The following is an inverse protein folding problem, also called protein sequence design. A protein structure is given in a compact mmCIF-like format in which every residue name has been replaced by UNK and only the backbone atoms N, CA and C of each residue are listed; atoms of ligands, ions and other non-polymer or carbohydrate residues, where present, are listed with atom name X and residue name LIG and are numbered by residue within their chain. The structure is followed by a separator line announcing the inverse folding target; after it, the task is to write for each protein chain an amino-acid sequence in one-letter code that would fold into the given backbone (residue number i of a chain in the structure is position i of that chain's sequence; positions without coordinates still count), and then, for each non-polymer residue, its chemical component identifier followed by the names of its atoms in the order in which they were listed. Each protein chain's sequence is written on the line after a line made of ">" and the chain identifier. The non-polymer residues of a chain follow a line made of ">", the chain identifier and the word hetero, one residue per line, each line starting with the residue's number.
data_IF_201495383845
#
_entry.id   IF_201495383845
#
_cell.length_a   1.000
_cell.length_b   1.000
_cell.length_c   1.000
_cell.angle_alpha   90.00
_cell.angle_beta   90.00
_cell.angle_gamma   90.00
#
_symmetry.space_group_name_H-M   'P 1'
#
loop_
_entity.id
_entity.type
_entity.pdbx_description
1 polymer ?
#
# COMPACT_ATOMS: atom_id res chain seq x y z
N UNK A 1 -52.59 -16.47 31.83
CA UNK A 1 -53.07 -17.59 31.14
C UNK A 1 -52.25 -17.54 29.62
N UNK A 2 -50.85 -18.45 30.00
CA UNK A 2 -50.73 -19.79 29.54
C UNK A 2 -51.09 -19.78 27.94
N UNK A 3 -49.32 -19.73 26.58
CA UNK A 3 -48.94 -19.87 26.26
C UNK A 3 -49.23 -20.47 24.55
N UNK A 4 -48.67 -20.67 23.72
CA UNK A 4 -46.99 -20.86 23.66
C UNK A 4 -46.77 -21.23 21.79
N UNK A 5 -45.48 -20.76 21.43
CA UNK A 5 -44.83 -20.52 20.06
C UNK A 5 -45.33 -21.83 19.41
N UNK A 6 -45.06 -21.78 18.39
CA UNK A 6 -44.38 -23.09 17.31
C UNK A 6 -43.82 -22.69 15.86
N UNK A 7 -42.58 -22.16 15.31
CA UNK A 7 -42.09 -23.11 14.55
C UNK A 7 -41.04 -24.13 14.75
N UNK A 8 -40.91 -25.07 13.94
CA UNK A 8 -40.10 -24.64 12.17
C UNK A 8 -39.98 -26.02 11.48
N UNK A 9 -39.92 -25.58 10.22
CA UNK A 9 -38.57 -26.51 9.72
C UNK A 9 -38.83 -26.70 8.23
N UNK A 10 -37.63 -26.68 7.70
CA UNK A 10 -36.77 -26.58 6.34
C UNK A 10 -36.64 -28.18 5.52
N UNK A 11 -36.14 -27.90 4.11
CA UNK A 11 -35.35 -28.85 3.20
C UNK A 11 -36.03 -29.28 2.29
N UNK A 12 -35.69 -29.42 0.83
CA UNK A 12 -34.35 -29.23 0.31
C UNK A 12 -34.30 -29.18 -1.39
N UNK A 13 -33.74 -28.75 -2.01
CA UNK A 13 -32.73 -28.86 -3.75
C UNK A 13 -33.27 -29.83 -4.22
N UNK A 14 -32.96 -30.19 -5.08
CA UNK A 14 -32.35 -30.44 -6.34
C UNK A 14 -32.31 -30.24 -7.87
N UNK A 15 -30.96 -30.03 -8.49
CA UNK A 15 -30.68 -29.48 -9.61
C UNK A 15 -29.51 -30.38 -9.98
N UNK A 16 -30.06 -30.98 -11.54
CA UNK A 16 -29.31 -31.78 -11.82
C UNK A 16 -28.04 -31.61 -13.32
N UNK A 17 -26.71 -32.27 -12.92
CA UNK A 17 -25.63 -31.90 -14.04
C UNK A 17 -26.21 -31.85 -15.17
N UNK A 18 -24.77 -30.90 -15.72
CA UNK A 18 -24.37 -31.42 -17.44
C UNK A 18 -22.89 -30.92 -16.84
N UNK A 19 -21.70 -32.10 -17.19
CA UNK A 19 -20.64 -31.92 -17.55
C UNK A 19 -19.80 -33.52 -17.99
N UNK A 20 -19.92 -33.04 -19.10
CA UNK A 20 -18.78 -33.67 -19.95
C UNK A 20 -17.29 -33.61 -20.42
N UNK A 21 -16.65 -34.68 -20.19
CA UNK A 21 -15.28 -34.83 -20.91
C UNK A 21 -14.66 -36.02 -21.70
N UNK A 22 -13.70 -35.72 -22.53
CA UNK A 22 -13.18 -36.27 -23.45
C UNK A 22 -11.92 -35.34 -23.82
N UNK A 23 -10.94 -35.66 -23.23
CA UNK A 23 -9.43 -36.15 -24.27
C UNK A 23 -8.88 -35.04 -24.64
N UNK A 24 -7.00 -35.32 -25.15
CA UNK A 24 -6.16 -36.18 -24.94
C UNK A 24 -5.11 -36.18 -26.07
N UNK A 25 -3.72 -35.61 -25.17
CA UNK A 25 -2.97 -36.24 -26.43
C UNK A 25 -1.75 -35.27 -27.15
N UNK A 26 -0.80 -35.25 -26.81
CA UNK A 26 0.47 -34.83 -27.32
C UNK A 26 0.86 -33.60 -28.50
N UNK A 27 2.07 -33.61 -28.85
CA UNK A 27 3.52 -33.58 -28.53
C UNK A 27 4.55 -32.92 -29.16
N UNK A 28 5.50 -33.19 -28.24
CA UNK A 28 6.95 -32.71 -28.83
C UNK A 28 7.25 -31.82 -30.21
N UNK A 29 8.62 -30.72 -29.84
CA UNK A 29 9.54 -31.39 -30.83
C UNK A 29 10.83 -30.29 -30.60
N UNK A 30 12.02 -30.66 -29.94
CA UNK A 30 13.27 -30.24 -30.27
C UNK A 30 13.60 -29.06 -31.56
N UNK A 31 14.37 -28.12 -31.39
CA UNK A 31 16.04 -28.16 -31.91
C UNK A 31 17.02 -26.92 -31.82
N UNK A 32 17.93 -27.76 -31.39
CA UNK A 32 19.23 -27.06 -31.09
C UNK A 32 19.96 -26.54 -32.50
N UNK A 33 20.96 -25.97 -32.49
CA UNK A 33 22.01 -25.44 -33.16
C UNK A 33 22.89 -24.28 -32.73
N UNK A 34 23.93 -24.95 -32.12
CA UNK A 34 25.33 -23.78 -32.22
C UNK A 34 26.07 -24.92 -32.93
N UNK A 35 27.62 -24.22 -33.09
CA UNK A 35 28.23 -22.81 -32.93
C UNK A 35 29.52 -22.94 -34.38
N UNK A 36 29.97 -21.94 -34.48
CA UNK A 36 31.62 -21.98 -34.95
C UNK A 36 32.24 -20.55 -35.44
N UNK A 37 33.33 -20.23 -35.09
CA UNK A 37 34.32 -19.90 -34.97
C UNK A 37 34.72 -18.82 -35.91
N UNK A 38 35.46 -18.00 -36.51
CA UNK A 38 36.97 -17.36 -35.89
C UNK A 38 37.42 -16.12 -37.03
N UNK A 39 38.38 -15.74 -35.59
CA UNK A 39 39.36 -14.21 -35.90
C UNK A 39 40.26 -14.77 -36.71
N UNK A 40 41.12 -14.01 -37.67
CA UNK A 40 42.19 -13.39 -36.99
C UNK A 40 41.99 -11.81 -36.65
N UNK A 41 43.62 -11.48 -36.44
CA UNK A 41 44.37 -10.20 -36.69
C UNK A 41 45.34 -9.71 -37.34
N UNK A 42 45.65 -8.44 -37.62
CA UNK A 42 47.10 -8.01 -38.52
C UNK A 42 46.83 -6.14 -38.54
N UNK A 43 47.42 -5.87 -37.67
CA UNK A 43 49.19 -5.27 -37.55
C UNK A 43 49.07 -4.04 -38.23
N UNK A 44 49.81 -2.90 -37.48
CA UNK A 44 49.81 -1.26 -37.98
C UNK A 44 51.04 -0.97 -39.18
N UNK A 45 51.31 0.00 -39.87
CA UNK A 45 52.34 0.76 -39.81
C UNK A 45 52.67 1.62 -39.09
N UNK A 46 53.80 1.96 -38.84
CA UNK A 46 54.55 3.34 -37.80
C UNK A 46 55.02 3.99 -38.98
N UNK A 47 54.80 5.52 -38.65
CA UNK A 47 55.63 5.99 -39.74
C UNK A 47 56.24 7.53 -38.87
N UNK A 48 56.98 8.41 -39.22
CA UNK A 48 58.11 8.99 -38.96
C UNK A 48 57.67 10.29 -38.12
N UNK A 49 57.83 10.99 -36.92
CA UNK A 49 57.55 11.59 -36.07
C UNK A 49 59.05 12.93 -35.97
N UNK A 50 58.75 14.01 -37.15
CA UNK A 50 59.61 15.10 -37.03
C UNK A 50 59.10 16.34 -35.70
N UNK A 51 59.87 16.52 -35.00
CA UNK A 51 60.31 17.52 -33.97
C UNK A 51 59.85 18.84 -35.09
N UNK A 52 58.39 19.23 -34.20
CA UNK A 52 58.31 20.79 -34.37
C UNK A 52 57.71 20.99 -32.76
N UNK A 53 58.87 22.27 -32.40
CA UNK A 53 58.00 23.05 -31.40
C UNK A 53 57.27 23.53 -31.66
N UNK A 54 55.70 23.34 -30.91
CA UNK A 54 54.75 24.02 -31.37
C UNK A 54 54.51 24.41 -29.39
N UNK A 55 54.33 26.04 -29.54
CA UNK A 55 54.24 26.48 -27.92
C UNK A 55 52.82 25.88 -27.67
N UNK A 56 52.87 24.99 -26.34
CA UNK A 56 52.04 24.70 -25.64
C UNK A 56 50.85 26.04 -25.32
N UNK A 57 49.70 25.56 -25.99
CA UNK A 57 48.78 26.08 -26.18
C UNK A 57 48.20 26.05 -24.48
N UNK A 58 47.48 26.90 -23.27
CA UNK A 58 47.04 26.63 -21.99
C UNK A 58 46.06 25.51 -22.45
N UNK A 59 45.72 24.36 -21.65
CA UNK A 59 44.24 23.50 -21.74
C UNK A 59 42.98 24.51 -21.65
N UNK A 60 41.86 24.71 -21.82
CA UNK A 60 41.10 25.64 -21.16
C UNK A 60 40.66 24.57 -19.90
N UNK A 61 40.62 25.65 -19.07
CA UNK A 61 40.02 24.56 -17.43
C UNK A 61 38.78 24.15 -18.21
N UNK A 62 38.40 22.82 -17.71
CA UNK A 62 36.79 21.95 -17.68
C UNK A 62 35.95 22.73 -17.08
N UNK A 63 35.26 23.72 -18.16
CA UNK A 63 34.00 24.31 -17.87
C UNK A 63 33.17 23.60 -16.88
N UNK A 64 32.48 24.32 -15.77
CA UNK A 64 31.43 23.25 -15.36
C UNK A 64 30.66 22.73 -16.44
N UNK A 65 30.29 21.81 -16.50
CA UNK A 65 29.67 21.34 -17.49
C UNK A 65 27.99 21.07 -16.89
N UNK A 66 27.11 22.16 -17.47
CA UNK A 66 25.60 22.34 -17.02
C UNK A 66 25.37 21.52 -16.77
N UNK A 67 24.88 20.95 -15.70
CA UNK A 67 23.64 20.01 -15.23
C UNK A 67 23.26 19.39 -16.45
N UNK A 68 22.62 18.50 -16.90
CA UNK A 68 22.46 18.22 -17.73
C UNK A 68 20.80 18.68 -17.54
N UNK A 69 20.35 19.15 -18.09
CA UNK A 69 18.88 19.21 -17.58
C UNK A 69 17.42 18.88 -18.32
N UNK A 70 18.01 17.15 -18.86
CA UNK A 70 17.16 16.37 -18.62
C UNK A 70 16.21 16.03 -17.63
N UNK A 71 14.95 16.46 -17.57
CA UNK A 71 14.45 16.45 -16.17
C UNK A 71 14.15 14.80 -15.98
N UNK A 72 14.84 14.93 -14.67
CA UNK A 72 14.87 13.37 -14.23
C UNK A 72 13.48 12.77 -14.07
N UNK A 73 13.48 11.63 -15.00
CA UNK A 73 12.29 11.26 -15.52
C UNK A 73 11.87 10.08 -14.08
N UNK A 74 10.19 10.47 -13.57
CA UNK A 74 9.82 9.54 -12.64
C UNK A 74 10.14 8.43 -12.79
N UNK A 75 10.92 7.69 -11.88
CA UNK A 75 11.32 6.30 -11.96
C UNK A 75 10.56 5.79 -10.64
N UNK A 76 8.98 5.47 -10.95
CA UNK A 76 8.10 4.82 -10.31
C UNK A 76 7.77 3.12 -10.53
N UNK A 77 8.45 2.55 -10.12
CA UNK A 77 8.41 0.66 -10.40
C UNK A 77 6.90 -0.01 -9.31
N UNK A 78 6.33 0.87 -8.55
CA UNK A 78 4.58 0.56 -8.77
C UNK A 78 3.85 -0.20 -9.91
N UNK A 79 3.06 -0.73 -9.97
CA UNK A 79 2.37 -1.45 -10.82
C UNK A 79 1.27 -0.05 -11.61
N UNK A 80 0.86 0.25 -10.07
CA UNK A 80 -0.24 1.50 -9.96
C UNK A 80 0.35 2.18 -9.39
N UNK A 81 0.26 3.93 -10.09
CA UNK A 81 0.72 4.67 -8.35
C UNK A 81 -0.18 5.99 -8.98
N UNK A 82 -0.66 6.82 -7.73
CA UNK A 82 -1.26 8.31 -8.43
C UNK A 82 -0.80 9.10 -7.17
N UNK A 83 -0.05 10.42 -7.75
CA UNK A 83 0.24 11.63 -6.81
C UNK A 83 -0.68 12.53 -7.45
N UNK A 84 -1.14 12.90 -6.15
CA UNK A 84 -2.71 14.07 -5.95
C UNK A 84 -2.61 15.47 -5.38
N UNK A 85 -2.98 16.51 -5.60
CA UNK A 85 -3.42 17.35 -5.14
C UNK A 85 -4.80 17.37 -4.64
N UNK A 86 -5.18 16.97 -3.32
CA UNK A 86 -6.59 16.94 -2.65
C UNK A 86 -7.16 17.99 -2.75
N UNK A 87 -6.83 19.22 -2.72
CA UNK A 87 -7.57 20.88 -2.54
C UNK A 87 -7.92 21.38 -4.00
N UNK A 88 -7.22 20.96 -5.17
CA UNK A 88 -7.23 21.15 -6.32
C UNK A 88 -7.96 20.01 -7.40
N UNK A 89 -8.10 18.76 -6.47
CA UNK A 89 -8.43 17.14 -7.67
C UNK A 89 -7.11 17.13 -8.92
N UNK A 90 -5.33 18.14 -8.97
CA UNK A 90 -4.92 18.17 -9.80
C UNK A 90 -3.92 16.27 -10.05
N UNK A 91 -4.18 15.99 -10.69
CA UNK A 91 -2.92 14.60 -10.67
C UNK A 91 -1.59 15.39 -11.17
N UNK A 92 -0.46 15.28 -10.22
CA UNK A 92 0.71 15.31 -10.87
C UNK A 92 0.79 14.35 -11.64
N UNK A 93 0.52 12.76 -10.74
CA UNK A 93 1.40 11.54 -11.56
C UNK A 93 0.19 10.81 -11.55
N UNK A 94 -0.10 9.80 -12.76
CA UNK A 94 -0.71 8.36 -13.15
C UNK A 94 -0.54 7.49 -13.68
N UNK A 95 -0.06 6.31 -13.26
CA UNK A 95 0.02 5.07 -13.68
C UNK A 95 -1.17 3.80 -13.47
N UNK A 96 -1.24 3.63 -14.28
CA UNK A 96 -2.57 2.36 -14.18
C UNK A 96 -3.58 2.81 -12.66
N UNK A 97 -3.85 4.12 -12.86
CA UNK A 97 -4.62 4.64 -11.23
C UNK A 97 -6.20 3.54 -11.36
N UNK A 98 -6.73 3.72 -12.33
CA UNK A 98 -7.53 2.37 -12.06
C UNK A 98 -7.58 1.25 -12.30
N UNK A 99 -6.95 0.70 -12.27
CA UNK A 99 -6.34 -1.12 -11.96
C UNK A 99 -7.15 -1.24 -10.91
N UNK A 100 -7.81 -2.36 -10.39
CA UNK A 100 -8.32 -3.14 -9.49
C UNK A 100 -7.48 -3.82 -9.48
N UNK A 101 -6.76 -4.31 -8.38
CA UNK A 101 -5.71 -5.03 -7.20
C UNK A 101 -5.74 -5.55 -5.85
N UNK A 102 -5.18 -6.38 -5.66
CA UNK A 102 -5.52 -6.65 -4.04
C UNK A 102 -4.74 -5.40 -3.20
N UNK A 103 -5.26 -5.13 -2.45
CA UNK A 103 -4.55 -4.22 -1.84
C UNK A 103 -4.29 -4.09 -0.33
N UNK A 104 -4.01 -5.59 0.08
CA UNK A 104 -3.64 -5.97 1.76
C UNK A 104 -3.85 -4.99 2.64
N UNK A 105 -3.12 -4.94 3.73
CA UNK A 105 -3.32 -4.08 5.02
C UNK A 105 -4.09 -2.43 4.45
N UNK A 106 -3.64 -2.37 3.37
CA UNK A 106 -4.45 -0.96 3.07
C UNK A 106 -5.55 -1.12 3.85
N UNK A 107 -6.62 -1.35 3.25
CA UNK A 107 -8.10 -2.14 3.92
C UNK A 107 -8.24 -1.57 5.52
N UNK A 108 -6.77 -1.81 6.43
CA UNK A 108 -7.35 -1.25 7.93
C UNK A 108 -7.30 0.00 7.78
N UNK A 109 -7.04 0.89 6.83
CA UNK A 109 -7.86 2.55 6.90
C UNK A 109 -8.72 2.44 6.94
N UNK A 110 -9.94 2.01 5.95
CA UNK A 110 -10.82 1.46 5.68
C UNK A 110 -11.66 1.15 7.13
N UNK A 111 -10.98 0.01 7.66
CA UNK A 111 -11.53 -0.16 9.14
C UNK A 111 -11.42 0.68 10.13
N UNK A 112 -10.58 1.39 10.26
CA UNK A 112 -10.23 2.54 11.16
C UNK A 112 -11.32 3.66 10.32
N UNK A 113 -11.36 3.69 9.65
CA UNK A 113 -12.95 5.10 9.58
C UNK A 113 -13.71 4.60 9.78
N UNK A 114 -14.76 3.35 9.68
CA UNK A 114 -15.80 2.69 10.09
C UNK A 114 -15.90 2.45 11.59
N UNK A 115 -14.42 2.44 12.07
CA UNK A 115 -14.52 2.28 13.59
C UNK A 115 -14.76 3.37 14.61
N UNK A 116 -13.95 4.43 13.76
CA UNK A 116 -13.78 6.11 14.25
C UNK A 116 -15.53 6.60 14.42
N UNK A 117 -15.96 6.48 12.71
CA UNK A 117 -17.37 6.76 12.39
C UNK A 117 -18.35 6.70 13.28
N UNK A 118 -18.39 4.82 13.70
CA UNK A 118 -19.77 4.39 14.39
C UNK A 118 -19.46 5.00 15.75
N UNK A 119 -18.70 5.99 16.48
CA UNK A 119 -18.63 6.61 17.33
C UNK A 119 -18.93 5.33 18.77
N UNK A 120 -18.26 4.49 18.90
CA UNK A 120 -18.02 3.48 19.73
C UNK A 120 -17.77 3.76 21.14
N UNK A 121 -17.68 3.23 22.21
CA UNK A 121 -16.80 3.96 23.60
C UNK A 121 -15.74 3.33 23.30
N UNK A 122 -14.67 4.18 22.91
CA UNK A 122 -13.30 3.89 23.05
C UNK A 122 -12.07 3.20 23.90
N UNK A 123 -12.73 3.32 25.08
CA UNK A 123 -12.28 2.91 26.79
C UNK A 123 -12.80 1.43 26.68
N UNK A 124 -13.89 1.30 26.13
CA UNK A 124 -14.64 -0.51 26.03
C UNK A 124 -13.37 -1.68 25.48
N UNK A 125 -13.33 -2.50 26.39
CA UNK A 125 -12.27 -3.38 26.43
C UNK A 125 -12.80 -4.35 25.32
N UNK A 126 -12.08 -4.47 24.74
CA UNK A 126 -12.00 -5.50 23.43
C UNK A 126 -10.77 -6.69 23.84
N UNK A 127 -11.44 -7.73 23.79
CA UNK A 127 -10.78 -9.25 24.19
C UNK A 127 -10.35 -10.26 22.81
N UNK A 128 -8.87 -10.16 22.39
CA UNK A 128 -8.47 -11.08 21.41
C UNK A 128 -8.95 -12.64 21.64
N UNK A 129 -9.89 -13.10 20.71
CA UNK A 129 -10.47 -14.36 20.96
C UNK A 129 -9.78 -15.50 19.53
N UNK A 130 -9.75 -16.29 19.57
CA UNK A 130 -9.49 -17.93 18.77
C UNK A 130 -9.13 -16.87 17.30
N UNK A 131 -10.88 -16.80 16.97
CA UNK A 131 -11.64 -15.92 15.66
C UNK A 131 -10.50 -14.51 15.63
N UNK A 132 -9.69 -14.68 16.29
CA UNK A 132 -9.08 -13.18 15.50
C UNK A 132 -7.39 -13.99 15.35
N UNK A 133 -7.43 -15.20 15.48
CA UNK A 133 -6.10 -16.04 14.65
C UNK A 133 -5.88 -16.01 13.15
N UNK A 134 -5.37 -15.27 12.76
CA UNK A 134 -5.38 -15.67 11.62
C UNK A 134 -4.46 -17.07 11.03
N UNK A 135 -5.85 -17.56 10.03
CA UNK A 135 -5.07 -19.11 9.78
C UNK A 135 -4.82 -18.86 8.22
N UNK A 136 -5.16 -17.70 7.63
CA UNK A 136 -4.41 -17.69 6.29
C UNK A 136 -3.32 -17.30 6.24
N UNK A 137 -2.10 -17.24 5.11
CA UNK A 137 -0.92 -16.35 4.90
C UNK A 137 0.00 -16.34 5.87
N UNK A 138 -0.04 -17.33 7.15
CA UNK A 138 0.69 -17.71 8.35
C UNK A 138 1.31 -16.28 8.68
N UNK A 139 0.38 -15.31 8.85
CA UNK A 139 1.04 -14.13 9.26
C UNK A 139 1.17 -13.78 10.71
N UNK A 140 2.24 -13.24 11.64
CA UNK A 140 2.12 -13.11 12.67
C UNK A 140 1.91 -12.08 13.44
N UNK A 141 1.46 -12.53 14.78
CA UNK A 141 1.02 -10.92 15.49
C UNK A 141 1.73 -11.21 17.05
N UNK A 142 2.51 -10.14 17.84
CA UNK A 142 2.48 -10.34 18.66
C UNK A 142 1.33 -9.90 19.90
N UNK A 143 0.11 -10.06 19.99
CA UNK A 143 -1.03 -10.36 20.72
C UNK A 143 -1.34 -11.60 20.21
N UNK A 144 -1.30 -12.39 21.54
CA UNK A 144 -1.56 -14.44 22.30
C UNK A 144 -3.32 -13.48 22.18
N UNK A 145 -3.84 -14.74 22.00
CA UNK A 145 -5.27 -15.42 22.46
C UNK A 145 -5.45 -14.90 23.57
N UNK A 146 -6.52 -14.00 24.22
CA UNK A 146 -6.55 -13.45 25.98
C UNK A 146 -6.42 -12.43 26.46
N UNK A 147 -5.44 -11.53 25.06
CA UNK A 147 -5.22 -10.22 25.10
C UNK A 147 -6.24 -9.21 25.46
N UNK A 148 -6.46 -8.90 26.46
CA UNK A 148 -6.90 -7.30 26.77
C UNK A 148 -6.53 -6.40 26.66
N UNK A 149 -7.66 -5.55 25.49
CA UNK A 149 -7.05 -3.90 25.38
C UNK A 149 -8.28 -3.48 24.88
N UNK A 150 -7.98 -1.44 25.23
CA UNK A 150 -9.46 -0.43 24.83
C UNK A 150 -9.29 -0.89 23.45
N UNK A 151 -10.54 -0.50 22.68
CA UNK A 151 -10.98 -0.20 21.40
C UNK A 151 -9.93 1.01 20.82
N UNK A 152 -9.63 1.49 21.80
CA UNK A 152 -8.48 2.77 21.20
C UNK A 152 -6.91 2.19 21.16
N UNK A 153 -6.73 1.62 21.91
CA UNK A 153 -5.10 0.38 22.11
C UNK A 153 -5.37 -0.33 20.31
N UNK A 154 -6.96 -0.80 20.25
CA UNK A 154 -6.81 -1.74 19.07
C UNK A 154 -6.88 -1.56 17.83
N UNK A 155 -7.07 0.01 17.38
CA UNK A 155 -7.25 0.91 16.43
C UNK A 155 -5.91 1.29 15.97
N UNK A 156 -4.88 1.86 17.27
CA UNK A 156 -4.07 2.39 16.88
C UNK A 156 -2.69 1.41 16.66
N UNK A 157 -2.89 0.21 17.36
CA UNK A 157 -2.12 -1.09 17.12
C UNK A 157 -2.39 -1.58 15.39
N UNK A 158 -3.69 -1.67 14.87
CA UNK A 158 -4.33 -1.85 12.97
C UNK A 158 -3.46 -1.23 12.77
N UNK A 159 -3.62 0.47 12.85
CA UNK A 159 -2.84 1.52 12.02
C UNK A 159 -1.33 2.10 11.74
N UNK A 160 -1.47 1.82 13.09
CA UNK A 160 0.59 1.96 13.07
C UNK A 160 1.35 0.66 12.68
N UNK A 161 1.19 -0.21 13.57
CA UNK A 161 2.16 -1.64 13.86
C UNK A 161 1.37 -2.39 12.63
N UNK A 162 -0.07 -2.27 11.71
CA UNK A 162 -0.68 -2.92 11.09
C UNK A 162 -1.41 -4.56 11.49
N UNK A 163 -1.43 -4.50 13.04
CA UNK A 163 -1.21 -5.50 13.44
C UNK A 163 -2.64 -5.98 13.48
N UNK A 164 -3.03 -7.59 12.77
CA UNK A 164 -3.86 -8.33 12.25
C UNK A 164 -4.99 -8.61 13.24
N UNK A 165 -4.76 -9.03 14.57
CA UNK A 165 -6.01 -9.56 15.02
C UNK A 165 -6.92 -8.45 15.84
N UNK A 166 -5.80 -7.03 16.15
CA UNK A 166 -6.27 -5.78 16.39
C UNK A 166 -7.57 -5.58 15.31
N UNK A 167 -6.90 -5.41 13.99
CA UNK A 167 -8.13 -5.21 13.15
C UNK A 167 -9.35 -6.20 13.02
N UNK A 168 -9.14 -7.31 13.53
CA UNK A 168 -10.45 -8.20 12.72
C UNK A 168 -11.21 -8.00 14.48
N UNK A 169 -10.33 -7.92 15.57
CA UNK A 169 -11.26 -7.62 16.96
C UNK A 169 -11.93 -6.44 16.78
N UNK A 170 -11.41 -5.65 16.10
CA UNK A 170 -12.48 -4.58 15.97
C UNK A 170 -13.45 -4.84 14.98
N UNK A 171 -13.56 -5.33 13.95
CA UNK A 171 -14.57 -5.52 13.17
C UNK A 171 -15.74 -6.93 14.10
N UNK A 172 -14.91 -7.56 14.45
CA UNK A 172 -16.06 -8.97 15.62
C UNK A 172 -16.78 -8.34 16.60
N UNK A 173 -16.41 -7.15 17.15
CA UNK A 173 -16.82 -6.95 18.33
C UNK A 173 -17.59 -5.44 17.42
N UNK A 174 -17.88 -5.18 16.76
CA UNK A 174 -18.76 -4.15 15.85
C UNK A 174 -20.02 -4.39 16.40
N UNK A 175 -21.19 -3.71 16.42
CA UNK A 175 -22.57 -4.17 16.70
C UNK A 175 -23.01 -4.99 15.47
N UNK A 176 -23.51 -6.24 15.83
CA UNK A 176 -24.10 -6.85 14.27
C UNK A 176 -22.96 -7.69 14.04
N UNK A 177 -21.53 -7.88 14.58
CA UNK A 177 -20.57 -8.69 14.04
C UNK A 177 -19.58 -8.04 12.90
N UNK A 178 -19.41 -9.52 12.39
CA UNK A 178 -18.15 -9.21 11.30
C UNK A 178 -19.03 -8.94 9.82
N UNK A 179 -20.02 -9.60 9.87
CA UNK A 179 -20.77 -9.50 8.29
C UNK A 179 -21.82 -7.92 8.62
N UNK A 180 -22.17 -7.21 9.75
CA UNK A 180 -22.37 -6.52 9.70
C UNK A 180 -21.32 -5.41 9.83
N UNK A 181 -19.60 -5.18 10.15
CA UNK A 181 -18.56 -4.44 9.65
C UNK A 181 -18.48 -4.50 8.31
N UNK A 182 -18.39 -5.53 7.44
CA UNK A 182 -17.92 -5.88 6.18
C UNK A 182 -18.76 -4.98 5.37
N UNK A 183 -20.06 -5.41 6.05
CA UNK A 183 -21.23 -4.18 5.26
C UNK A 183 -21.12 -2.86 5.20
N UNK A 184 -20.61 -1.97 6.05
CA UNK A 184 -20.51 -0.88 6.74
C UNK A 184 -19.51 -0.43 6.15
N UNK A 185 -18.12 -1.18 6.09
CA UNK A 185 -16.93 -1.14 5.30
C UNK A 185 -17.56 -0.56 3.73
N UNK A 186 -17.69 -1.85 3.36
CA UNK A 186 -18.09 -1.99 1.56
C UNK A 186 -19.42 -0.69 1.49
N UNK A 187 -20.30 -0.59 2.76
CA UNK A 187 -21.28 1.08 2.06
C UNK A 187 -20.67 1.89 2.27
N UNK A 188 -19.16 2.51 3.24
CA UNK A 188 -18.92 3.57 2.99
C UNK A 188 -17.98 3.70 1.93
N UNK A 189 -17.15 2.75 1.56
CA UNK A 189 -16.64 2.98 0.29
C UNK A 189 -17.85 3.67 -1.00
N UNK A 190 -19.34 2.53 -0.99
CA UNK A 190 -20.11 3.78 -1.96
C UNK A 190 -20.59 5.05 -2.12
N UNK A 191 -20.42 5.29 -0.38
CA UNK A 191 -20.72 6.76 0.18
C UNK A 191 -19.80 7.68 -0.82
N UNK A 192 -18.33 7.24 -0.32
CA UNK A 192 -17.23 8.22 -0.99
C UNK A 192 -17.25 7.94 -2.83
N UNK A 193 -17.81 7.15 -3.15
CA UNK A 193 -17.65 6.77 -4.41
C UNK A 193 -16.69 6.29 -4.73
N UNK A 194 -15.88 5.35 -4.42
CA UNK A 194 -15.22 4.11 -4.62
C UNK A 194 -15.74 2.89 -5.27
N UNK A 195 -16.10 3.14 -6.32
CA UNK A 195 -16.91 2.15 -7.36
C UNK A 195 -16.10 0.92 -7.60
N UNK A 196 -14.88 1.03 -7.47
CA UNK A 196 -13.91 0.08 -7.61
C UNK A 196 -13.12 -0.29 -6.31
N UNK A 197 -13.93 -0.43 -5.47
CA UNK A 197 -13.55 -1.41 -4.35
C UNK A 197 -14.21 -2.12 -3.63
N UNK A 198 -14.08 -3.15 -2.98
CA UNK A 198 -14.18 -4.46 -2.19
C UNK A 198 -14.14 -4.68 -1.60
N UNK A 199 -14.51 -4.89 -0.65
CA UNK A 199 -14.06 -5.73 1.16
C UNK A 199 -14.80 -6.87 1.31
N UNK A 200 -13.83 -7.86 2.16
CA UNK A 200 -14.48 -9.25 2.55
C UNK A 200 -14.40 -9.76 3.81
N UNK A 201 -13.42 -8.57 4.49
CA UNK A 201 -12.74 -8.69 5.98
C UNK A 201 -11.77 -7.42 6.21
N UNK A 202 -11.55 -7.17 7.30
CA UNK A 202 -11.04 -5.89 7.96
C UNK A 202 -9.61 -5.65 8.19
N UNK A 203 -8.75 -6.54 7.98
CA UNK A 203 -7.22 -7.18 7.94
C UNK A 203 -6.53 -6.57 6.35
N UNK A 204 -7.24 -6.90 5.56
CA UNK A 204 -6.47 -6.86 4.06
C UNK A 204 -5.22 -8.46 4.03
N UNK A 205 -5.60 -9.13 4.71
CA UNK A 205 -5.27 -10.86 4.77
C UNK A 205 -5.56 -11.20 3.38
N UNK A 206 -6.96 -11.15 3.27
CA UNK A 206 -7.76 -11.63 1.91
C UNK A 206 -7.32 -10.88 0.39
N UNK A 207 -6.71 -11.82 -0.55
CA UNK A 207 -6.61 -10.75 -1.84
C UNK A 207 -7.72 -10.11 -2.66
N UNK A 208 -9.00 -10.80 -2.00
CA UNK A 208 -10.55 -10.52 -2.16
C UNK A 208 -10.73 -9.06 -1.63
N UNK A 209 -10.08 -8.45 -1.00
CA UNK A 209 -9.89 -6.79 -0.67
C UNK A 209 -9.31 -6.44 -1.66
N UNK A 210 -9.88 -5.78 -2.50
CA UNK A 210 -9.62 -4.89 -3.83
C UNK A 210 -10.00 -3.70 -4.06
N UNK A 211 -8.84 -2.94 -4.57
CA UNK A 211 -9.53 -1.15 -4.76
C UNK A 211 -8.43 -0.98 -6.22
N UNK A 212 -8.74 0.35 -6.75
CA UNK A 212 -7.56 0.89 -7.40
C UNK A 212 -6.84 2.08 -6.58
N UNK A 213 -5.55 2.71 -7.22
CA UNK A 213 -5.41 3.69 -6.81
C UNK A 213 -6.06 5.40 -6.48
N UNK A 214 -6.88 5.32 -7.57
CA UNK A 214 -7.86 6.38 -7.45
C UNK A 214 -8.72 6.27 -6.03
N UNK A 215 -9.40 5.15 -6.31
CA UNK A 215 -10.31 5.04 -5.09
C UNK A 215 -10.01 5.41 -3.54
N UNK A 216 -8.68 4.98 -3.42
CA UNK A 216 -7.61 4.88 -2.04
C UNK A 216 -7.36 6.38 -1.90
N UNK A 217 -7.08 6.84 -2.92
CA UNK A 217 -6.56 8.36 -2.79
C UNK A 217 -8.23 8.97 -2.46
N UNK A 218 -9.26 8.64 -2.25
CA UNK A 218 -10.52 9.31 -2.17
C UNK A 218 -10.77 8.73 -0.38
N UNK A 219 -10.00 7.61 -0.28
CA UNK A 219 -9.94 7.14 1.17
C UNK A 219 -8.73 8.19 1.71
N UNK A 220 -7.64 7.91 1.51
CA UNK A 220 -6.94 9.17 1.98
C UNK A 220 -7.81 10.25 2.61
N UNK A 221 -8.24 11.06 1.49
CA UNK A 221 -8.44 12.29 1.65
C UNK A 221 -10.25 12.16 3.31
N UNK A 222 -10.49 11.42 2.69
CA UNK A 222 -11.60 11.23 3.95
C UNK A 222 -11.44 10.96 5.35
N UNK A 223 -9.89 9.45 5.36
CA UNK A 223 -9.54 9.88 6.52
C UNK A 223 -8.81 10.95 7.04
N UNK A 224 -8.39 12.03 6.24
CA UNK A 224 -6.96 12.60 7.19
C UNK A 224 -8.17 13.76 7.30
N UNK A 225 -9.22 13.75 7.33
CA UNK A 225 -9.87 14.28 8.11
C UNK A 225 -10.57 14.21 9.77
N UNK A 226 -10.29 13.07 9.90
CA UNK A 226 -10.37 12.02 11.15
C UNK A 226 -9.24 12.07 12.18
N UNK A 227 -8.67 13.00 13.22
CA UNK A 227 -8.10 13.43 14.04
C UNK A 227 -6.88 12.28 14.79
N UNK A 228 -7.98 10.93 14.93
CA UNK A 228 -7.25 10.15 15.55
C UNK A 228 -7.02 8.89 14.49
N UNK A 229 -7.66 8.72 13.49
CA UNK A 229 -6.56 8.40 12.38
C UNK A 229 -5.32 8.76 11.63
N UNK A 230 -5.33 9.94 11.79
CA UNK A 230 -4.44 10.43 11.54
C UNK A 230 -3.24 10.77 12.32
N UNK A 231 -3.27 10.76 13.72
CA UNK A 231 -2.67 10.24 15.07
C UNK A 231 -1.64 9.06 15.08
N UNK A 232 -2.93 7.89 14.68
CA UNK A 232 -2.42 6.47 15.04
C UNK A 232 -1.89 6.06 13.91
N UNK A 233 -1.82 7.20 12.79
CA UNK A 233 -0.98 6.06 11.81
C UNK A 233 0.18 6.85 11.48
N UNK A 234 0.46 7.95 12.17
CA UNK A 234 1.86 8.72 11.79
C UNK A 234 2.38 8.06 13.56
N UNK A 235 2.01 7.10 14.28
CA UNK A 235 2.53 7.73 15.74
C UNK A 235 3.97 6.37 15.47
N UNK A 236 4.58 6.82 16.11
CA UNK A 236 6.39 5.87 15.70
C UNK A 236 6.39 4.85 16.63
N UNK A 237 5.70 4.31 17.39
CA UNK A 237 5.65 3.14 18.29
C UNK A 237 4.57 3.34 19.46
N UNK A 238 4.25 2.01 20.11
CA UNK A 238 3.49 2.09 21.02
C UNK A 238 4.04 0.61 22.27
N UNK A 239 3.63 0.80 23.44
CA UNK A 239 4.12 -0.50 24.54
C UNK A 239 2.91 -0.98 25.21
N UNK A 240 2.10 -1.65 24.84
CA UNK A 240 1.06 -2.16 25.29
C UNK A 240 1.49 -3.49 26.25
N UNK A 241 0.70 -2.63 28.00
CA UNK A 241 1.08 -3.33 28.93
C UNK A 241 -0.53 -4.23 29.24
N UNK A 242 -0.12 -5.09 28.67
CA UNK A 242 -1.37 -6.64 28.48
C UNK A 242 -1.16 -7.62 29.58
N UNK A 243 -1.32 -7.63 31.01
CA UNK A 243 -0.77 -8.80 31.45
C UNK A 243 0.14 -8.99 32.11
N UNK A 244 1.10 -10.05 32.16
CA UNK A 244 2.04 -9.86 32.77
C UNK A 244 3.63 -9.56 31.72
N UNK A 245 3.24 -8.96 30.74
CA UNK A 245 4.48 -8.77 29.84
C UNK A 245 4.31 -7.67 29.17
N UNK A 246 4.80 -6.68 29.54
CA UNK A 246 4.99 -5.20 28.15
C UNK A 246 5.30 -5.58 26.88
N UNK A 247 4.82 -5.55 25.84
CA UNK A 247 4.93 -5.76 24.31
C UNK A 247 5.14 -4.38 23.10
N UNK A 248 6.52 -3.96 22.84
CA UNK A 248 6.38 -3.10 21.92
C UNK A 248 5.95 -3.69 20.72
N UNK A 249 6.02 -2.23 19.80
CA UNK A 249 4.91 -2.81 18.69
C UNK A 249 5.59 -0.99 17.70
N UNK A 250 6.10 -1.37 16.87
CA UNK A 250 6.49 -0.29 15.73
C UNK A 250 6.21 0.41 14.72
N UNK A 251 5.78 1.57 14.19
CA UNK A 251 5.39 1.75 12.82
C UNK A 251 6.06 1.16 11.68
N UNK A 252 5.47 0.46 10.72
CA UNK A 252 5.71 -0.60 9.45
C UNK A 252 5.64 0.82 8.27
N UNK A 253 5.56 1.97 8.93
CA UNK A 253 6.48 2.69 7.60
C UNK A 253 7.35 3.74 8.23
N UNK A 254 9.04 3.23 7.72
CA UNK A 254 10.07 3.97 8.23
C UNK A 254 9.34 5.79 8.17
N UNK A 255 9.43 6.14 6.74
CA UNK A 255 8.91 7.35 6.63
C UNK A 255 8.57 8.23 8.17
N UNK A 256 7.95 7.89 8.47
CA UNK A 256 7.24 8.43 9.80
C UNK A 256 8.03 8.85 10.71
N UNK A 257 9.12 8.29 10.57
CA UNK A 257 10.53 9.02 11.55
C UNK A 257 11.38 9.80 10.80
N UNK A 258 11.10 9.81 9.72
CA UNK A 258 12.20 10.86 8.81
C UNK A 258 11.72 12.34 8.68
N UNK A 259 12.80 13.28 9.73
CA UNK A 259 12.51 14.32 9.73
C UNK A 259 12.24 15.10 8.40
N UNK A 260 12.33 14.95 7.14
CA UNK A 260 12.65 15.56 6.07
C UNK A 260 10.98 14.96 5.67
N UNK A 261 10.20 14.14 6.24
CA UNK A 261 8.44 14.11 5.93
C UNK A 261 7.69 14.32 6.77
N UNK A 262 7.08 15.03 6.32
CA UNK A 262 5.39 15.60 6.63
C UNK A 262 4.66 14.51 6.51
N UNK A 263 4.13 14.10 7.46
CA UNK A 263 3.37 12.74 6.75
C UNK A 263 2.25 13.14 7.80
N UNK A 264 0.85 12.85 7.42
CA UNK A 264 -0.24 13.80 8.35
C UNK A 264 -1.36 12.19 8.19
N UNK A 265 -1.28 11.49 7.14
CA UNK A 265 -1.86 10.12 7.10
C UNK A 265 -0.91 9.20 6.37
N UNK A 266 -0.91 7.70 6.83
CA UNK A 266 -0.25 6.74 6.01
C UNK A 266 -0.95 5.13 6.07
N UNK A 267 -0.93 4.51 5.53
CA UNK A 267 -0.97 3.07 5.84
C UNK A 267 -0.28 2.00 4.69
N UNK A 268 0.76 1.40 5.39
CA UNK A 268 1.08 0.35 4.46
C UNK A 268 0.58 -0.74 4.31
N UNK A 269 0.61 -1.91 3.25
CA UNK A 269 0.23 -2.87 3.13
C UNK A 269 1.24 -4.03 2.32
N UNK A 270 0.90 -5.30 2.59
CA UNK A 270 1.61 -6.69 2.00
C UNK A 270 1.33 -7.90 2.15
N UNK A 271 0.76 -8.82 1.16
CA UNK A 271 0.76 -9.93 1.02
C UNK A 271 1.29 -10.14 -0.28
N UNK A 272 1.64 -11.73 -0.74
CA UNK A 272 2.39 -12.09 -1.75
C UNK A 272 1.64 -11.48 -3.23
N UNK A 273 -0.28 -11.50 -3.42
CA UNK A 273 -0.81 -11.13 -4.06
C UNK A 273 -1.11 -9.81 -4.78
N UNK A 274 -0.58 -8.71 -3.75
CA UNK A 274 -0.84 -7.46 -3.72
C UNK A 274 0.97 -6.62 -4.08
N UNK A 275 1.78 -7.55 -3.82
CA UNK A 275 3.28 -6.61 -3.79
C UNK A 275 3.15 -6.04 -2.24
N UNK A 276 3.96 -4.91 -3.05
CA UNK A 276 4.43 -3.69 -1.49
C UNK A 276 3.65 -2.50 -1.68
N UNK A 277 2.55 -2.49 -1.10
CA UNK A 277 1.67 -1.38 -0.91
C UNK A 277 1.91 -0.54 -0.13
N UNK A 278 1.75 1.38 -0.65
CA UNK A 278 1.62 2.58 0.41
C UNK A 278 0.71 3.73 -0.46
N UNK A 279 -0.40 3.83 0.47
CA UNK A 279 -0.93 5.42 0.89
C UNK A 279 -0.48 6.22 1.84
N UNK A 280 -0.28 7.39 1.57
CA UNK A 280 -0.17 8.70 2.29
C UNK A 280 -0.14 9.59 1.49
N UNK A 281 -0.86 10.60 2.88
CA UNK A 281 -0.77 12.10 2.67
C UNK A 281 0.50 12.66 3.32
N UNK A 282 0.76 13.77 2.80
CA UNK A 282 1.91 14.61 3.28
C UNK A 282 1.95 16.00 2.75
N UNK A 283 2.53 17.05 3.49
CA UNK A 283 2.71 18.24 3.33
C UNK A 283 4.39 18.19 2.88
N UNK A 284 4.01 19.24 1.64
CA UNK A 284 5.38 19.08 0.48
C UNK A 284 5.44 20.64 0.25
N UNK A 285 6.45 21.03 0.17
CA UNK A 285 6.30 22.72 -0.44
C UNK A 285 5.13 23.39 -0.06
N UNK A 286 4.46 23.06 1.35
CA UNK A 286 3.52 24.13 1.97
C UNK A 286 2.29 23.58 1.18
N UNK A 287 2.10 22.18 0.23
CA UNK A 287 1.25 21.60 -0.49
C UNK A 287 0.93 20.33 0.17
N UNK A 288 -0.72 19.88 -0.08
CA UNK A 288 -0.71 18.25 1.06
C UNK A 288 -0.84 17.48 -0.21
N UNK A 289 -0.25 16.70 -0.40
CA UNK A 289 0.14 15.97 -1.65
C UNK A 289 -0.48 14.22 -1.53
N UNK A 290 -1.36 13.76 -1.36
CA UNK A 290 -1.85 12.08 -1.56
C UNK A 290 -1.14 11.34 -2.41
N UNK A 291 -0.75 10.41 -2.01
CA UNK A 291 0.28 9.23 -2.77
C UNK A 291 -0.20 8.21 -2.68
N UNK A 292 -0.42 7.00 -3.50
CA UNK A 292 -1.06 5.62 -3.67
C UNK A 292 0.07 5.11 -4.57
N UNK A 293 1.04 3.88 -3.82
CA UNK A 293 1.63 2.98 -4.54
C UNK A 293 0.92 1.55 -4.47
N UNK A 294 0.64 0.60 -5.27
CA UNK A 294 0.30 -0.74 -5.88
C UNK A 294 1.45 -1.19 -6.39
N UNK A 295 1.39 -2.39 -5.51
CA UNK A 295 2.14 -3.00 -6.32
C UNK A 295 3.72 -2.57 -6.41
N UNK A 296 4.91 -1.94 -5.72
CA UNK A 296 5.98 -1.95 -5.43
C UNK A 296 6.96 -2.96 -5.89
N UNK A 297 7.80 -2.76 -7.24
CA UNK A 297 8.98 -3.97 -6.98
C UNK A 297 10.13 -4.07 -6.13
N UNK A 298 10.93 -4.79 -5.97
CA UNK A 298 12.08 -5.32 -4.62
C UNK A 298 11.37 -4.92 -3.78
N UNK A 299 12.75 -4.87 -2.88
CA UNK A 299 12.77 -4.59 -1.20
C UNK A 299 12.63 -3.22 -1.18
N UNK A 300 11.85 -2.96 -0.34
CA UNK A 300 11.46 -0.89 0.22
C UNK A 300 10.97 -1.10 -0.92
N UNK A 301 10.41 -1.27 -2.22
CA UNK A 301 10.01 -0.63 -3.47
C UNK A 301 9.34 0.43 -3.05
N UNK A 302 8.14 0.12 -2.35
CA UNK A 302 7.08 1.56 -1.95
C UNK A 302 7.49 2.74 -1.10
N UNK A 303 8.73 2.38 -0.49
CA UNK A 303 9.70 3.67 -0.03
C UNK A 303 10.30 4.30 -0.91
N UNK A 304 11.24 3.53 -1.83
CA UNK A 304 11.63 4.03 -2.80
C UNK A 304 10.80 4.62 -4.18
N UNK A 305 9.57 4.39 -4.40
CA UNK A 305 8.72 5.00 -5.36
C UNK A 305 8.61 6.21 -4.64
N UNK A 306 7.89 6.63 -2.97
CA UNK A 306 7.41 7.53 -2.46
C UNK A 306 8.59 8.81 -2.71
N UNK A 307 10.11 7.98 -1.91
CA UNK A 307 11.32 9.15 -1.97
C UNK A 307 11.68 9.55 -3.80
N UNK A 308 11.25 8.98 -4.76
CA UNK A 308 11.91 8.78 -6.13
C UNK A 308 10.59 10.16 -6.31
N UNK A 309 9.40 9.97 -6.16
CA UNK A 309 8.02 11.16 -6.21
C UNK A 309 9.00 12.33 -5.54
N UNK A 310 9.37 12.37 -4.40
CA UNK A 310 9.27 13.53 -3.77
C UNK A 310 10.84 14.20 -4.42
N UNK A 311 11.75 13.18 -4.34
CA UNK A 311 13.43 14.13 -5.21
C UNK A 311 12.26 14.94 -6.64
N UNK A 312 11.55 13.86 -7.32
CA UNK A 312 11.28 14.38 -8.65
C UNK A 312 10.35 15.72 -8.29
N UNK A 313 9.59 15.79 -7.37
CA UNK A 313 8.91 17.01 -7.18
C UNK A 313 10.03 18.31 -6.40
N UNK A 314 10.43 18.10 -5.60
CA UNK A 314 11.58 18.49 -5.31
C UNK A 314 12.87 19.28 -6.37
N UNK A 315 12.73 18.96 -7.18
CA UNK A 315 13.46 19.23 -8.61
C UNK A 315 12.62 19.68 -10.17
N UNK A 316 11.15 20.28 -9.72
CA UNK A 316 10.27 20.66 -10.19
C UNK A 316 9.06 21.04 -9.19
N UNK A 317 9.56 22.73 -8.48
CA UNK A 317 8.53 23.15 -8.09
C UNK A 317 7.66 24.06 -8.56
N UNK A 318 7.78 24.26 -9.93
CA UNK A 318 6.84 24.83 -11.05
C UNK A 318 5.05 23.90 -10.61
N UNK A 319 5.90 22.48 -10.22
CA UNK A 319 4.59 21.41 -10.46
C UNK A 319 4.06 21.99 -9.10
N UNK A 320 4.43 22.17 -8.15
CA UNK A 320 4.03 22.91 -6.96
C UNK A 320 3.34 24.23 -6.96
N UNK A 321 3.69 24.86 -7.48
CA UNK A 321 3.22 26.19 -7.67
C UNK A 321 2.39 27.05 -8.73
N UNK A 322 1.98 25.58 -9.62
CA UNK A 322 0.87 26.06 -10.70
C UNK A 322 -0.79 26.31 -10.22
N UNK A 323 -1.04 25.82 -9.04
CA UNK A 323 -2.61 26.31 -8.18
C UNK A 323 -2.40 27.54 -7.89
N UNK A 324 -2.00 28.25 -7.59
CA UNK A 324 -1.91 29.44 -6.69
C UNK A 324 -2.55 30.66 -8.02
N UNK A 325 -3.03 30.28 -8.85
CA UNK A 325 -3.61 31.42 -9.91
C UNK A 325 -5.37 31.28 -10.45
#
# INVERSE_FOLDING_TARGET
>A
MKSARLLPLALAIFSTAWFVPAEAQAATAHHAHKPVHARPAAAKPKAHSATRHVAARAKPAPQPVARSTVPQELAVRATSALVIDPESDQVLYGKNATSVQPIASLTKLMTGLVIDEAKLPMDEEITIADEDVDRLKFSSSHLPVGTRLTRNEALHLALMSSENRAAHALGRTYPGGLAAFVDAMNNKAQQLGMKNTKYVEPTGLSSANQSTARDLATLVEEAADHPVLREFSTSTGYQLDAGKRSRHFGSTNPLVRDPLWKITLQKTGYIREAGQCLILEARMAGRKLIMVFLDSAGNLGRIKDAQAVRKWLDSRPELLNASSR
#
